data_IF_864673530219
#
_entry.id   IF_864673530219
#
_cell.length_a   1.000
_cell.length_b   1.000
_cell.length_c   1.000
_cell.angle_alpha   90.00
_cell.angle_beta   90.00
_cell.angle_gamma   90.00
#
_symmetry.space_group_name_H-M   'P 1'
#
loop_
_entity.id
_entity.type
_entity.pdbx_description
1 polymer ?
#
# COMPACT_ATOMS: atom_id res chain seq x y z
N UNK A 1 -41.87 -54.97 -72.31
CA UNK A 1 -44.00 -54.28 -73.04
C UNK A 1 -43.37 -52.55 -72.43
N UNK A 2 -43.42 -51.58 -73.32
CA UNK A 2 -43.73 -49.93 -73.45
C UNK A 2 -42.72 -49.21 -72.27
N UNK A 3 -42.00 -48.71 -72.94
CA UNK A 3 -41.91 -46.92 -73.60
C UNK A 3 -42.48 -46.14 -72.95
N UNK A 4 -41.72 -44.79 -72.43
CA UNK A 4 -42.01 -43.84 -73.08
C UNK A 4 -40.74 -43.01 -72.47
N UNK A 5 -40.52 -42.01 -73.23
CA UNK A 5 -39.45 -40.85 -73.18
C UNK A 5 -39.96 -39.90 -72.18
N UNK A 6 -39.19 -39.11 -71.83
CA UNK A 6 -39.76 -37.49 -71.80
C UNK A 6 -38.28 -36.54 -71.23
N UNK A 7 -37.52 -36.07 -72.12
CA UNK A 7 -37.11 -35.29 -71.64
C UNK A 7 -37.89 -34.22 -70.98
N UNK A 8 -36.72 -33.18 -69.90
CA UNK A 8 -36.99 -31.92 -69.64
C UNK A 8 -35.22 -31.59 -69.02
N UNK A 9 -35.62 -30.50 -69.97
CA UNK A 9 -34.50 -28.64 -70.34
C UNK A 9 -33.95 -28.80 -68.85
N UNK A 10 -32.70 -28.07 -69.24
CA UNK A 10 -31.49 -27.66 -67.99
C UNK A 10 -32.38 -26.72 -68.34
N UNK A 11 -32.17 -25.55 -66.83
CA UNK A 11 -32.20 -24.27 -66.74
C UNK A 11 -30.79 -23.84 -65.61
N UNK A 12 -29.71 -23.55 -66.20
CA UNK A 12 -28.55 -22.88 -65.44
C UNK A 12 -29.02 -21.85 -64.64
N UNK A 13 -29.19 -22.01 -63.13
CA UNK A 13 -28.98 -20.41 -62.37
C UNK A 13 -27.25 -20.50 -62.13
N UNK A 14 -27.40 -19.37 -62.82
CA UNK A 14 -25.86 -18.99 -62.56
C UNK A 14 -25.69 -18.09 -60.93
N UNK A 15 -25.15 -18.73 -59.65
CA UNK A 15 -25.39 -18.53 -58.45
C UNK A 15 -23.91 -17.15 -58.66
N UNK A 16 -24.16 -15.65 -58.17
CA UNK A 16 -23.15 -15.20 -58.00
C UNK A 16 -22.48 -15.35 -56.96
N UNK A 17 -21.33 -15.64 -56.44
CA UNK A 17 -20.57 -15.56 -55.50
C UNK A 17 -20.60 -14.20 -54.74
N UNK A 18 -21.20 -14.03 -53.77
CA UNK A 18 -21.50 -12.88 -52.81
C UNK A 18 -20.45 -12.79 -52.43
N UNK A 19 -19.54 -11.44 -52.50
CA UNK A 19 -18.65 -11.23 -51.80
C UNK A 19 -18.79 -10.76 -50.17
N UNK A 20 -19.08 -11.50 -49.23
CA UNK A 20 -19.21 -10.80 -48.05
C UNK A 20 -17.93 -10.59 -47.70
N UNK A 21 -17.42 -9.04 -47.79
CA UNK A 21 -16.16 -8.51 -47.06
C UNK A 21 -16.43 -8.65 -45.49
N UNK A 22 -15.84 -9.67 -45.59
CA UNK A 22 -15.27 -10.28 -43.67
C UNK A 22 -14.59 -8.58 -43.29
N UNK A 23 -15.26 -7.56 -42.97
CA UNK A 23 -13.94 -6.74 -42.46
C UNK A 23 -13.36 -7.09 -40.99
N UNK A 24 -12.26 -7.88 -41.13
CA UNK A 24 -11.61 -8.28 -40.05
C UNK A 24 -11.29 -6.90 -39.10
N UNK A 25 -12.37 -7.13 -37.74
CA UNK A 25 -12.24 -5.86 -37.12
C UNK A 25 -10.74 -5.89 -36.45
N UNK A 26 -9.98 -5.44 -36.42
CA UNK A 26 -8.24 -5.57 -36.19
C UNK A 26 -8.85 -5.35 -34.46
N UNK A 27 -8.43 -6.40 -33.77
CA UNK A 27 -8.70 -5.92 -32.24
C UNK A 27 -7.92 -4.93 -31.75
N UNK A 28 -8.48 -3.49 -31.60
CA UNK A 28 -7.48 -2.81 -30.99
C UNK A 28 -6.87 -2.91 -29.58
N UNK A 29 -5.44 -2.76 -30.10
CA UNK A 29 -4.18 -2.99 -29.17
C UNK A 29 -4.95 -2.94 -28.23
N UNK A 30 -4.37 -3.41 -26.83
CA UNK A 30 -4.26 -2.73 -25.52
C UNK A 30 -3.57 -2.13 -24.95
N UNK A 31 -4.32 -0.78 -24.23
CA UNK A 31 -3.15 0.37 -24.07
C UNK A 31 -2.40 -0.45 -22.89
N UNK A 32 -1.03 0.25 -22.72
CA UNK A 32 0.04 0.03 -21.91
C UNK A 32 0.01 0.79 -20.29
N UNK A 33 -0.06 -0.07 -20.01
CA UNK A 33 0.45 0.98 -18.42
C UNK A 33 2.08 0.97 -17.80
N UNK A 34 1.92 2.38 -17.56
CA UNK A 34 3.32 2.48 -16.77
C UNK A 34 2.88 3.18 -15.30
N UNK A 35 3.39 2.36 -14.73
CA UNK A 35 3.13 2.54 -12.70
C UNK A 35 4.24 3.33 -12.61
N UNK A 36 3.95 4.38 -11.82
CA UNK A 36 5.35 4.92 -11.32
C UNK A 36 4.97 4.98 -10.03
N UNK A 37 5.52 3.79 -9.63
CA UNK A 37 5.77 3.75 -8.13
C UNK A 37 6.88 3.37 -7.40
N UNK A 38 7.37 2.45 -5.96
CA UNK A 38 8.37 2.14 -5.39
C UNK A 38 9.47 2.87 -5.26
N UNK A 39 9.32 3.90 -4.17
CA UNK A 39 9.68 4.85 -3.78
C UNK A 39 10.82 4.64 -2.71
N UNK A 40 10.82 3.72 -2.12
CA UNK A 40 12.07 3.34 -1.40
C UNK A 40 11.91 2.04 -0.95
N UNK A 41 13.38 1.61 -0.44
CA UNK A 41 13.56 0.07 0.23
C UNK A 41 14.02 0.14 1.38
N UNK A 42 14.13 1.04 2.51
CA UNK A 42 14.03 1.08 3.80
C UNK A 42 12.93 0.87 4.66
N UNK A 43 12.05 0.80 3.86
CA UNK A 43 10.90 0.88 4.87
C UNK A 43 9.69 -0.34 4.13
N UNK A 44 9.32 -1.20 5.01
CA UNK A 44 8.35 -2.53 4.78
C UNK A 44 7.40 -1.64 4.03
N UNK A 45 6.53 -0.73 4.83
CA UNK A 45 5.14 -0.05 4.38
C UNK A 45 5.21 0.83 3.07
N UNK A 46 6.46 1.37 3.26
CA UNK A 46 6.82 2.42 1.57
C UNK A 46 6.92 1.38 0.81
N UNK A 47 7.88 0.17 0.66
CA UNK A 47 7.88 -0.92 -0.30
C UNK A 47 6.46 -1.33 -0.71
N UNK A 48 5.69 -1.78 0.14
CA UNK A 48 4.15 -2.11 -0.30
C UNK A 48 3.23 -1.60 -0.67
N UNK A 49 3.29 -0.49 -1.37
CA UNK A 49 2.59 0.28 -1.94
C UNK A 49 2.50 -0.20 -2.98
N UNK A 50 4.09 -0.71 -3.69
CA UNK A 50 3.85 -1.59 -4.95
C UNK A 50 3.38 -2.74 -5.65
N UNK A 51 3.70 -3.62 -4.82
CA UNK A 51 3.52 -4.67 -4.64
C UNK A 51 1.33 -4.78 -4.76
N UNK A 52 1.04 -3.78 -3.90
CA UNK A 52 -0.49 -3.87 -3.75
C UNK A 52 -0.99 -3.39 -4.69
N UNK A 53 -0.39 -1.74 -5.39
CA UNK A 53 -1.19 -1.28 -6.63
C UNK A 53 -1.19 -2.63 -7.77
N UNK A 54 0.15 -3.30 -8.00
CA UNK A 54 0.37 -4.69 -9.07
C UNK A 54 -0.64 -5.86 -8.69
N UNK A 55 -0.65 -6.25 -7.56
CA UNK A 55 -2.11 -7.07 -7.39
C UNK A 55 -3.11 -6.15 -7.72
N UNK A 56 -3.79 -5.43 -7.06
CA UNK A 56 -5.42 -4.68 -7.81
C UNK A 56 -4.75 -4.59 -9.36
N UNK A 57 -4.03 -4.17 -10.18
CA UNK A 57 -3.86 -4.03 -11.67
C UNK A 57 -3.94 -5.52 -12.38
N UNK A 58 -3.32 -6.58 -11.37
CA UNK A 58 -3.79 -8.13 -11.67
C UNK A 58 -4.77 -8.93 -11.52
N UNK A 59 -5.44 -8.36 -10.58
CA UNK A 59 -6.92 -8.78 -10.64
C UNK A 59 -7.78 -8.24 -10.88
N UNK A 60 -7.91 -6.99 -11.30
CA UNK A 60 -9.07 -6.11 -11.79
C UNK A 60 -8.66 -6.01 -13.34
N UNK A 61 -7.82 -5.76 -14.24
CA UNK A 61 -7.12 -5.21 -15.50
C UNK A 61 -6.22 -6.16 -15.57
N UNK A 62 -6.36 -7.63 -16.02
CA UNK A 62 -5.50 -8.56 -15.82
C UNK A 62 -4.77 -8.74 -17.59
N UNK A 63 -5.58 -8.06 -18.44
CA UNK A 63 -5.22 -7.89 -19.70
C UNK A 63 -4.67 -6.96 -20.50
N UNK A 64 -4.20 -5.93 -19.20
CA UNK A 64 -3.46 -4.68 -19.48
C UNK A 64 -1.93 -4.83 -19.21
N UNK A 65 -0.92 -4.87 -19.80
CA UNK A 65 0.36 -4.70 -20.18
C UNK A 65 0.89 -3.72 -18.80
N UNK A 66 1.46 -4.07 -17.87
CA UNK A 66 2.13 -2.94 -17.07
C UNK A 66 3.65 -3.49 -17.02
N UNK A 67 4.55 -1.96 -16.81
CA UNK A 67 5.76 -1.20 -16.56
C UNK A 67 5.75 -0.66 -15.21
N UNK A 68 6.62 -1.14 -14.25
CA UNK A 68 6.88 -0.64 -13.11
C UNK A 68 7.63 0.94 -13.59
N UNK A 69 7.78 1.58 -13.65
CA UNK A 69 8.87 3.18 -13.33
C UNK A 69 9.25 3.57 -11.95
N UNK A 70 10.50 2.52 -11.56
CA UNK A 70 10.51 2.78 -9.83
C UNK A 70 11.73 4.25 -9.82
N UNK A 71 11.59 4.93 -8.40
CA UNK A 71 12.52 5.03 -7.69
C UNK A 71 13.80 4.45 -7.53
N UNK A 72 13.48 3.52 -7.14
CA UNK A 72 14.28 2.25 -6.33
C UNK A 72 13.67 0.72 -6.26
N UNK A 73 15.00 -0.18 -6.28
CA UNK A 73 14.38 -1.59 -6.35
C UNK A 73 15.21 -2.14 -5.76
N UNK A 74 16.16 -1.71 -4.97
CA UNK A 74 17.66 -1.87 -4.54
C UNK A 74 17.23 -2.88 -2.96
N UNK A 75 18.04 -3.59 -2.46
CA UNK A 75 18.06 -4.59 -1.04
C UNK A 75 17.12 -5.66 -1.46
N UNK A 76 16.88 -6.21 -2.56
CA UNK A 76 15.92 -7.50 -2.41
C UNK A 76 14.79 -7.24 -3.14
N UNK A 77 14.19 -5.83 -3.30
CA UNK A 77 12.93 -5.84 -3.70
C UNK A 77 12.56 -6.19 -4.93
N UNK A 78 13.57 -5.85 -6.24
CA UNK A 78 13.44 -6.50 -7.25
C UNK A 78 13.36 -7.92 -7.04
N UNK A 79 13.79 -8.13 -6.87
CA UNK A 79 13.71 -9.96 -6.79
C UNK A 79 12.09 -10.58 -6.37
N UNK A 80 12.06 -9.69 -4.82
CA UNK A 80 10.70 -10.46 -4.50
C UNK A 80 9.47 -9.61 -5.17
N UNK A 81 9.66 -8.50 -6.03
CA UNK A 81 8.59 -8.31 -6.51
C UNK A 81 8.70 -9.15 -8.06
N UNK A 82 9.79 -9.61 -8.17
CA UNK A 82 9.55 -10.40 -9.61
C UNK A 82 9.37 -11.96 -9.23
N UNK A 83 9.85 -12.38 -8.05
CA UNK A 83 9.45 -13.71 -7.58
C UNK A 83 7.69 -13.74 -7.42
N UNK A 84 7.14 -13.00 -6.91
CA UNK A 84 5.09 -12.60 -7.22
C UNK A 84 4.83 -12.14 -8.13
N UNK A 85 5.68 -11.44 -9.13
CA UNK A 85 5.14 -10.94 -10.39
C UNK A 85 5.50 -11.31 -11.67
N UNK A 86 6.36 -12.94 -11.68
CA UNK A 86 6.78 -12.61 -12.94
C UNK A 86 7.29 -12.19 -14.28
N UNK A 87 5.86 -11.18 -14.77
CA UNK A 87 5.35 -11.00 -15.54
C UNK A 87 6.13 -9.77 -15.79
N UNK A 88 5.79 -8.99 -14.35
CA UNK A 88 6.07 -7.80 -14.55
C UNK A 88 7.80 -7.48 -15.45
N UNK A 89 7.80 -6.07 -15.74
CA UNK A 89 8.68 -5.52 -16.38
C UNK A 89 9.30 -4.07 -15.84
N UNK A 90 10.54 -4.60 -14.86
CA UNK A 90 10.82 -3.69 -13.95
C UNK A 90 11.68 -2.41 -15.00
N UNK A 91 11.01 -1.55 -15.22
CA UNK A 91 12.54 -0.22 -16.09
C UNK A 91 12.96 0.17 -15.57
N UNK A 92 14.58 0.45 -16.29
CA UNK A 92 15.65 0.85 -15.85
C UNK A 92 15.64 2.69 -15.93
N UNK A 93 16.09 3.50 -15.24
CA UNK A 93 16.08 4.80 -14.75
C UNK A 93 16.99 5.59 -15.96
N UNK A 94 17.29 4.97 -17.07
CA UNK A 94 18.15 5.44 -17.86
C UNK A 94 17.08 6.54 -19.01
N UNK A 95 17.99 7.51 -19.25
CA UNK A 95 17.00 8.36 -20.34
C UNK A 95 16.72 7.50 -21.49
N UNK A 96 17.03 6.60 -22.35
CA UNK A 96 16.76 5.73 -23.14
C UNK A 96 15.53 4.64 -23.06
N UNK A 97 16.13 4.34 -21.51
CA UNK A 97 14.51 3.45 -21.36
C UNK A 97 13.13 4.13 -20.90
N UNK A 98 13.71 5.29 -20.43
CA UNK A 98 12.52 6.38 -19.87
C UNK A 98 11.80 7.01 -21.63
N UNK A 99 12.46 7.26 -22.93
CA UNK A 99 12.21 7.51 -23.85
C UNK A 99 11.24 6.52 -24.88
N UNK A 100 11.75 5.08 -24.40
CA UNK A 100 10.87 3.94 -25.21
C UNK A 100 9.70 3.92 -24.37
N UNK A 101 9.83 3.67 -22.97
CA UNK A 101 8.59 3.85 -22.20
C UNK A 101 7.58 4.66 -22.41
N UNK A 102 7.97 6.31 -22.91
CA UNK A 102 6.92 7.40 -22.93
C UNK A 102 6.42 7.03 -24.44
N UNK A 103 7.03 6.69 -25.21
CA UNK A 103 6.70 5.97 -26.75
C UNK A 103 5.73 4.63 -27.04
N UNK A 104 5.79 3.98 -26.01
CA UNK A 104 5.28 2.80 -25.90
C UNK A 104 4.25 2.38 -25.06
N UNK A 105 4.18 3.14 -24.04
CA UNK A 105 2.68 3.39 -22.94
C UNK A 105 1.86 4.41 -23.55
N UNK A 106 0.32 3.92 -22.83
CA UNK A 106 -0.39 4.69 -23.04
C UNK A 106 -0.98 5.92 -21.84
N UNK A 107 -1.01 5.41 -20.83
CA UNK A 107 -1.25 6.05 -19.60
C UNK A 107 -0.21 5.61 -18.63
N UNK A 108 -0.22 6.86 -17.82
CA UNK A 108 0.49 6.84 -16.27
C UNK A 108 -0.27 6.86 -15.40
N UNK A 109 -0.03 5.70 -14.40
CA UNK A 109 -0.95 5.28 -13.36
C UNK A 109 0.35 5.72 -11.93
N UNK A 110 0.74 6.93 -10.97
CA UNK A 110 0.62 7.11 -10.16
C UNK A 110 0.47 6.36 -9.07
N UNK A 111 1.02 5.64 -8.70
CA UNK A 111 0.72 4.24 -7.54
C UNK A 111 0.49 5.45 -6.11
N UNK A 112 0.05 4.47 -4.99
CA UNK A 112 -0.15 4.75 -4.12
C UNK A 112 1.34 6.28 -2.72
N UNK A 113 0.87 6.41 -1.83
CA UNK A 113 2.05 7.00 -1.38
C UNK A 113 1.87 8.27 -0.20
N UNK A 114 2.89 8.59 0.35
CA UNK A 114 2.54 9.51 1.49
C UNK A 114 2.39 11.57 0.59
N UNK A 115 2.57 11.43 -0.42
CA UNK A 115 2.24 12.24 -1.30
C UNK A 115 2.10 12.03 -2.78
N UNK A 116 2.51 13.21 -3.65
CA UNK A 116 2.23 13.01 -5.27
C UNK A 116 3.87 12.85 -5.12
N UNK A 117 4.34 11.70 -4.95
CA UNK A 117 6.28 11.59 -4.97
C UNK A 117 6.54 12.15 -6.39
N UNK A 118 5.64 11.28 -7.08
CA UNK A 118 6.28 11.35 -8.66
C UNK A 118 5.83 12.33 -9.38
N UNK A 119 5.62 13.71 -8.71
CA UNK A 119 5.37 14.87 -9.17
C UNK A 119 5.83 15.26 -10.58
N UNK A 120 7.36 15.35 -10.47
CA UNK A 120 8.10 15.96 -11.20
C UNK A 120 7.97 14.52 -12.79
N UNK A 121 7.54 13.33 -12.46
CA UNK A 121 7.64 12.34 -13.21
C UNK A 121 6.66 12.53 -14.01
N UNK A 122 5.15 13.01 -13.22
CA UNK A 122 3.83 12.97 -13.90
C UNK A 122 4.37 14.31 -15.10
N UNK A 123 4.87 15.58 -14.62
CA UNK A 123 4.77 16.66 -15.33
C UNK A 123 5.73 16.50 -16.66
N UNK A 124 6.96 15.73 -16.55
CA UNK A 124 7.72 15.20 -17.98
C UNK A 124 6.92 14.24 -18.38
N UNK A 125 6.05 13.64 -18.51
CA UNK A 125 5.26 12.50 -19.30
C UNK A 125 4.00 13.11 -19.70
N UNK A 126 3.51 14.32 -19.30
CA UNK A 126 2.43 15.20 -19.72
C UNK A 126 3.34 15.98 -21.20
N UNK A 127 4.66 16.52 -20.13
CA UNK A 127 5.00 17.87 -21.22
C UNK A 127 4.98 16.98 -22.77
N UNK A 128 5.74 16.27 -22.50
CA UNK A 128 6.93 15.13 -23.47
C UNK A 128 5.86 14.71 -24.67
N UNK A 129 4.53 13.77 -23.68
CA UNK A 129 3.96 12.86 -24.76
C UNK A 129 2.95 13.67 -24.82
N UNK A 130 2.19 14.37 -23.96
CA UNK A 130 0.45 14.65 -24.00
C UNK A 130 -0.72 13.53 -23.52
N UNK A 131 -0.02 12.28 -23.09
CA UNK A 131 -0.91 11.55 -23.17
C UNK A 131 -1.45 11.32 -21.51
N UNK A 132 -2.52 10.80 -20.97
CA UNK A 132 -3.07 10.77 -20.32
C UNK A 132 -2.36 10.07 -18.48
N UNK A 133 -3.08 10.72 -17.55
CA UNK A 133 -2.31 9.80 -16.33
C UNK A 133 -3.45 9.98 -15.02
N UNK A 134 -2.93 9.29 -13.95
CA UNK A 134 -4.19 9.12 -12.94
C UNK A 134 -3.43 9.28 -11.63
N UNK A 135 -4.13 9.40 -10.75
CA UNK A 135 -3.66 9.27 -9.39
C UNK A 135 -3.85 8.10 -8.54
N UNK A 136 -3.21 7.41 -7.90
CA UNK A 136 -3.89 6.23 -7.18
C UNK A 136 -3.64 6.41 -5.37
N UNK A 137 -4.29 6.98 -4.86
CA UNK A 137 -4.32 6.62 -3.35
C UNK A 137 -3.05 7.85 -2.73
N UNK A 138 -3.04 9.09 -2.28
CA UNK A 138 -1.82 9.87 -2.08
C UNK A 138 -2.62 10.31 -0.87
N UNK A 139 -1.68 10.77 -0.02
CA UNK A 139 -1.78 12.44 1.10
C UNK A 139 -1.79 13.12 0.29
N UNK A 140 -2.03 13.91 0.48
CA UNK A 140 -1.98 15.98 0.07
C UNK A 140 -2.40 16.85 1.39
N UNK A 141 -1.00 17.21 1.57
CA UNK A 141 -1.42 18.04 2.74
C UNK A 141 -1.55 19.61 2.34
N UNK A 142 -1.46 19.78 0.94
CA UNK A 142 -1.93 21.32 0.81
C UNK A 142 -0.38 22.29 -0.25
N UNK A 143 0.64 20.94 -0.21
CA UNK A 143 1.56 21.37 -1.31
C UNK A 143 2.44 22.21 -0.94
N UNK A 144 2.94 22.27 0.41
CA UNK A 144 4.27 23.30 0.68
C UNK A 144 4.29 24.28 0.51
N UNK A 145 5.90 24.24 -0.35
CA UNK A 145 6.67 24.77 -1.42
C UNK A 145 6.54 24.79 -2.91
N UNK A 146 5.67 23.87 -3.31
CA UNK A 146 5.50 23.93 -4.56
C UNK A 146 4.83 25.29 -5.15
N UNK A 147 4.45 26.11 -4.82
CA UNK A 147 4.20 27.31 -5.32
C UNK A 147 2.67 26.85 -6.02
N UNK A 148 1.64 25.91 -5.69
CA UNK A 148 0.56 25.30 -6.97
C UNK A 148 1.11 24.67 -7.66
N UNK A 149 1.75 23.84 -7.99
CA UNK A 149 2.26 22.61 -8.80
C UNK A 149 1.36 21.41 -8.79
N UNK A 150 1.36 21.16 -7.20
CA UNK A 150 0.39 20.05 -6.67
C UNK A 150 -1.02 20.11 -7.34
N UNK A 151 -1.58 21.03 -7.48
CA UNK A 151 -3.38 21.43 -7.50
C UNK A 151 -3.08 21.39 -8.84
N UNK A 152 -2.34 21.43 -9.95
CA UNK A 152 -2.15 21.55 -11.41
C UNK A 152 -2.01 19.87 -11.75
N UNK A 153 -1.21 19.84 -11.33
CA UNK A 153 -0.98 18.10 -11.43
C UNK A 153 -1.83 17.08 -11.31
N UNK A 154 -2.94 17.53 -10.13
CA UNK A 154 -4.13 16.96 -8.95
C UNK A 154 -5.00 17.55 -10.40
N UNK A 155 -5.40 18.89 -10.80
CA UNK A 155 -6.48 19.17 -11.71
C UNK A 155 -6.09 18.56 -12.96
N UNK A 156 -5.04 17.94 -14.17
CA UNK A 156 -4.24 17.74 -15.06
C UNK A 156 -4.79 16.38 -15.40
N UNK A 157 -4.85 15.49 -14.11
CA UNK A 157 -4.90 13.96 -14.05
C UNK A 157 -6.49 13.40 -14.55
N UNK A 158 -6.82 12.61 -14.96
CA UNK A 158 -7.93 12.04 -15.03
C UNK A 158 -8.86 11.53 -14.64
N UNK A 159 -8.24 10.75 -13.18
CA UNK A 159 -8.87 11.17 -11.56
C UNK A 159 -7.57 11.28 -10.84
N UNK A 160 -7.55 11.34 -9.90
CA UNK A 160 -7.34 11.91 -8.37
C UNK A 160 -7.43 10.96 -7.20
N UNK A 161 -7.53 9.59 -6.46
CA UNK A 161 -7.76 9.54 -5.50
C UNK A 161 -6.73 9.37 -4.30
N UNK A 162 -8.08 9.67 -3.33
CA UNK A 162 -6.92 10.12 -1.70
C UNK A 162 -6.89 8.87 -0.69
N UNK A 163 -5.71 8.72 -0.04
CA UNK A 163 -6.12 7.64 0.82
C UNK A 163 -6.91 7.74 1.95
N UNK A 164 -7.30 9.41 2.09
CA UNK A 164 -7.59 10.08 3.93
C UNK A 164 -8.71 11.13 3.17
N UNK A 165 -10.04 10.93 3.92
CA UNK A 165 -10.73 12.27 3.48
C UNK A 165 -10.70 13.82 3.80
N UNK A 166 -9.59 13.85 4.65
CA UNK A 166 -8.61 15.20 5.15
C UNK A 166 -7.97 15.54 4.00
N UNK A 167 -7.09 14.44 3.08
CA UNK A 167 -6.45 14.89 2.05
C UNK A 167 -6.90 15.25 0.57
N UNK A 168 -8.64 14.76 0.56
CA UNK A 168 -9.37 14.93 -0.36
C UNK A 168 -10.06 16.25 -0.32
N UNK A 169 -10.66 16.88 0.86
CA UNK A 169 -11.21 17.88 1.04
C UNK A 169 -9.99 19.02 0.92
N UNK A 170 -9.04 18.35 1.43
CA UNK A 170 -8.02 19.34 1.66
C UNK A 170 -7.95 19.93 -0.19
N UNK A 171 -7.31 18.81 -0.82
CA UNK A 171 -6.97 19.41 -2.41
C UNK A 171 -8.64 20.09 -3.17
N UNK A 172 -9.91 19.92 -2.67
CA UNK A 172 -11.01 20.45 -3.34
C UNK A 172 -11.10 22.33 -2.54
N UNK A 173 -10.29 22.11 -1.73
CA UNK A 173 -10.09 23.31 -0.87
C UNK A 173 -9.07 24.33 -1.39
N UNK A 174 -8.13 23.96 -1.82
CA UNK A 174 -6.90 24.59 -2.63
C UNK A 174 -7.72 24.44 -4.12
N UNK A 175 -8.84 24.33 -4.39
CA UNK A 175 -9.15 24.68 -6.29
C UNK A 175 -8.34 23.36 -7.27
N UNK A 176 -8.77 22.13 -6.88
CA UNK A 176 -8.12 20.98 -7.29
C UNK A 176 -9.53 20.92 -8.15
N UNK A 177 -9.30 20.18 -9.59
CA UNK A 177 -10.35 20.36 -10.19
C UNK A 177 -10.43 18.82 -10.73
N UNK A 178 -9.59 17.21 -11.02
CA UNK A 178 -9.78 16.41 -11.68
C UNK A 178 -11.23 16.45 -11.67
N UNK A 179 -11.47 15.81 -12.75
CA UNK A 179 -12.99 15.13 -13.06
C UNK A 179 -13.30 13.88 -12.04
N UNK A 180 -12.26 13.72 -11.25
CA UNK A 180 -13.05 12.45 -10.58
C UNK A 180 -12.09 12.46 -9.43
N UNK A 181 -12.82 12.86 -8.31
CA UNK A 181 -12.12 13.13 -6.88
C UNK A 181 -12.29 12.69 -6.08
N UNK A 182 -11.87 11.21 -5.52
CA UNK A 182 -12.83 10.39 -4.45
C UNK A 182 -11.73 10.27 -3.82
N UNK A 183 -12.24 9.47 -2.64
CA UNK A 183 -11.51 8.57 -1.13
C UNK A 183 -11.31 7.45 -2.16
N UNK A 184 -9.96 7.15 -2.16
CA UNK A 184 -9.28 5.54 -2.90
C UNK A 184 -8.28 4.85 -1.22
N UNK A 185 -8.42 4.33 -0.57
CA UNK A 185 -7.19 4.12 0.05
C UNK A 185 -6.14 3.09 -0.24
N UNK A 186 -4.81 3.62 0.21
CA UNK A 186 -3.99 2.86 0.14
C UNK A 186 -3.83 1.82 0.02
N UNK A 187 -3.22 1.63 -1.91
CA UNK A 187 -2.58 0.15 -1.97
C UNK A 187 -1.87 -0.46 -0.84
N UNK A 188 -1.24 -0.23 0.04
CA UNK A 188 -0.92 -1.08 0.94
C UNK A 188 -2.03 -1.87 1.31
N UNK A 189 -3.18 -1.36 1.28
CA UNK A 189 -4.47 -2.93 1.99
C UNK A 189 -4.12 -4.02 0.81
N UNK A 190 -4.09 -3.99 -0.26
CA UNK A 190 -3.95 -5.04 -1.44
C UNK A 190 -2.56 -5.82 -1.43
N UNK A 191 -1.30 -5.54 -0.47
CA UNK A 191 -0.49 -6.23 -1.00
C UNK A 191 -0.87 -7.69 -0.64
N UNK A 192 0.00 -8.19 -0.83
CA UNK A 192 -0.30 -9.94 -0.99
C UNK A 192 1.09 -10.59 -1.31
N UNK A 193 1.88 -10.13 -0.87
CA UNK A 193 3.57 -10.77 -0.48
C UNK A 193 3.59 -11.74 0.77
N UNK A 194 4.06 -12.59 0.12
CA UNK A 194 3.99 -13.59 1.80
C UNK A 194 5.61 -14.69 1.37
N UNK A 195 6.24 -14.69 2.73
CA UNK A 195 7.21 -15.51 2.67
C UNK A 195 6.98 -16.92 3.79
N UNK A 196 6.01 -17.53 3.62
CA UNK A 196 5.09 -18.63 4.99
C UNK A 196 6.30 -19.57 5.35
N UNK A 197 7.11 -20.12 4.58
CA UNK A 197 7.49 -21.01 5.47
C UNK A 197 9.30 -20.87 5.70
N UNK A 198 9.80 -19.43 5.92
CA UNK A 198 10.91 -19.17 6.36
C UNK A 198 10.19 -18.45 7.76
N UNK A 199 9.34 -17.47 7.49
CA UNK A 199 8.81 -16.89 8.66
C UNK A 199 7.90 -18.04 9.92
N UNK A 200 7.45 -18.85 9.32
CA UNK A 200 6.85 -20.28 10.44
C UNK A 200 8.38 -20.56 11.29
N UNK A 201 8.82 -21.03 10.22
CA UNK A 201 10.53 -21.54 10.70
C UNK A 201 11.16 -20.49 11.83
N UNK A 202 10.85 -19.22 11.80
CA UNK A 202 11.48 -18.31 12.75
C UNK A 202 10.66 -17.92 14.18
N UNK A 203 9.49 -18.14 14.05
CA UNK A 203 8.63 -17.77 14.83
C UNK A 203 8.40 -19.16 15.60
N UNK A 204 8.61 -20.46 15.17
CA UNK A 204 8.99 -21.80 16.33
C UNK A 204 10.47 -21.44 16.49
N UNK A 205 11.83 -20.71 15.97
CA UNK A 205 12.56 -20.66 17.11
C UNK A 205 12.66 -19.44 17.73
N UNK A 206 11.93 -18.13 17.58
CA UNK A 206 11.78 -17.24 18.80
C UNK A 206 10.56 -18.04 19.69
N UNK A 207 9.90 -18.64 19.59
CA UNK A 207 9.16 -19.90 20.63
C UNK A 207 7.63 -18.87 20.20
N UNK A 208 7.59 -18.07 19.08
CA UNK A 208 5.92 -17.32 18.71
C UNK A 208 5.19 -18.56 18.06
N UNK A 209 4.17 -18.20 18.66
CA UNK A 209 2.85 -19.74 18.33
C UNK A 209 1.86 -19.36 17.41
N UNK A 210 1.33 -19.58 16.31
CA UNK A 210 0.32 -18.79 15.80
C UNK A 210 -1.22 -18.33 16.45
N UNK A 211 -1.75 -17.20 16.28
CA UNK A 211 -2.50 -16.62 17.22
C UNK A 211 -2.55 -16.16 18.68
N UNK A 212 -1.08 -16.79 19.27
CA UNK A 212 -0.73 -16.35 20.51
C UNK A 212 0.40 -15.42 21.02
N UNK A 213 0.63 -14.36 19.85
CA UNK A 213 1.57 -13.56 20.12
C UNK A 213 0.66 -11.92 19.36
N UNK A 214 1.27 -11.15 19.96
CA UNK A 214 0.60 -9.29 19.17
C UNK A 214 1.96 -8.74 18.89
N UNK A 215 1.83 -7.79 18.01
CA UNK A 215 3.03 -7.13 17.10
C UNK A 215 2.55 -5.62 18.15
N UNK A 216 4.33 -5.31 18.17
CA UNK A 216 4.23 -3.71 18.83
C UNK A 216 5.79 -3.03 17.93
N UNK A 217 4.91 -2.06 17.53
CA UNK A 217 6.07 -1.14 16.35
C UNK A 217 5.95 0.39 16.73
N UNK A 218 6.98 0.61 17.78
CA UNK A 218 7.16 2.23 17.95
C UNK A 218 7.69 2.62 16.70
N UNK A 219 7.57 4.24 16.65
CA UNK A 219 7.87 4.73 15.98
C UNK A 219 8.34 6.70 16.36
N UNK A 220 9.42 7.00 16.05
CA UNK A 220 10.14 8.28 16.04
C UNK A 220 9.07 9.03 15.31
N UNK A 221 8.86 10.51 15.92
CA UNK A 221 8.02 11.57 15.06
C UNK A 221 8.37 11.68 13.49
N UNK A 222 9.67 11.84 13.92
CA UNK A 222 10.53 11.95 12.28
C UNK A 222 11.42 10.56 12.39
N UNK A 223 11.50 9.72 11.41
CA UNK A 223 12.02 8.76 10.92
C UNK A 223 13.71 9.23 10.55
N UNK A 224 14.39 9.14 11.14
CA UNK A 224 16.05 9.34 10.72
C UNK A 224 16.28 8.70 10.23
N UNK A 225 16.32 9.25 9.19
CA UNK A 225 16.82 8.53 7.75
C UNK A 225 18.58 8.82 7.52
N UNK A 226 18.85 9.67 8.35
CA UNK A 226 20.49 9.62 8.23
C UNK A 226 20.87 8.22 9.15
N UNK A 227 20.06 7.79 9.61
CA UNK A 227 20.77 6.56 10.22
C UNK A 227 20.94 5.20 9.32
N UNK A 228 19.72 5.46 8.45
CA UNK A 228 19.23 4.23 7.92
C UNK A 228 19.33 4.42 5.77
N UNK A 229 19.98 5.71 5.17
CA UNK A 229 19.69 5.75 4.14
C UNK A 229 21.33 6.78 4.13
N UNK A 230 21.96 6.22 3.01
CA UNK A 230 23.13 6.74 2.41
C UNK A 230 23.19 7.99 2.16
N UNK A 231 23.92 8.61 2.51
CA UNK A 231 24.02 10.36 1.76
C UNK A 231 23.04 11.50 2.68
N UNK A 232 22.03 11.23 3.22
CA UNK A 232 21.15 11.39 4.29
C UNK A 232 22.18 12.21 5.51
N UNK A 233 22.26 13.87 5.60
CA UNK A 233 22.35 14.56 6.52
C UNK A 233 21.89 14.42 7.46
N UNK A 234 22.12 15.10 8.88
CA UNK A 234 22.04 15.05 10.11
C UNK A 234 21.06 16.13 10.36
N UNK A 235 19.65 15.97 10.51
CA UNK A 235 18.79 16.90 10.92
C UNK A 235 18.55 17.20 12.48
N UNK A 236 19.25 18.46 13.22
CA UNK A 236 18.85 18.33 14.52
C UNK A 236 17.69 19.00 14.96
N UNK A 237 17.19 20.05 14.31
CA UNK A 237 15.47 19.76 14.64
C UNK A 237 14.29 18.56 14.82
N UNK A 238 15.09 17.85 13.60
CA UNK A 238 14.18 16.49 13.51
C UNK A 238 14.39 15.80 14.81
N UNK A 239 16.27 15.95 14.95
CA UNK A 239 16.17 14.90 16.01
C UNK A 239 15.81 15.47 17.54
N UNK A 240 16.39 16.50 17.60
CA UNK A 240 15.76 17.82 18.72
C UNK A 240 14.19 17.09 19.29
N UNK A 241 13.28 17.24 17.90
CA UNK A 241 11.75 16.84 18.17
C UNK A 241 11.67 15.45 18.63
N UNK A 242 12.37 14.56 18.36
CA UNK A 242 12.47 12.94 18.42
C UNK A 242 12.33 12.64 19.67
N UNK A 243 13.99 13.49 20.30
CA UNK A 243 14.18 13.05 21.59
C UNK A 243 13.30 13.66 22.72
N UNK A 244 12.77 14.73 22.49
CA UNK A 244 11.58 15.69 23.25
C UNK A 244 10.44 14.64 23.72
N UNK A 245 10.21 14.20 22.22
CA UNK A 245 8.83 13.50 22.56
C UNK A 245 9.10 11.85 22.16
N UNK A 246 9.72 11.09 22.64
CA UNK A 246 9.99 9.64 22.26
C UNK A 246 9.74 9.19 23.65
N UNK A 247 9.39 9.17 24.89
CA UNK A 247 9.28 8.73 25.78
C UNK A 247 7.65 9.27 25.97
N UNK A 248 7.15 10.11 25.78
CA UNK A 248 5.68 10.94 25.78
C UNK A 248 5.04 9.81 24.50
N UNK A 249 5.87 9.12 23.66
CA UNK A 249 4.53 8.91 22.36
C UNK A 249 5.11 7.27 22.62
N UNK A 250 5.99 6.93 23.09
CA UNK A 250 6.38 5.42 23.02
C UNK A 250 6.15 4.73 25.12
N UNK A 251 5.98 5.34 25.55
CA UNK A 251 5.53 4.76 26.97
C UNK A 251 3.91 4.10 27.06
N UNK A 252 3.06 4.89 26.35
CA UNK A 252 1.82 4.22 26.25
C UNK A 252 1.98 2.65 25.34
N UNK A 253 2.72 2.40 24.82
CA UNK A 253 2.97 1.43 24.11
C UNK A 253 3.39 0.30 25.01
N UNK A 254 4.93 0.51 25.36
CA UNK A 254 5.48 -0.33 26.53
C UNK A 254 4.54 -0.16 27.99
N UNK A 255 3.46 0.29 28.15
CA UNK A 255 2.47 0.14 29.42
C UNK A 255 1.55 -0.99 28.80
N UNK A 256 0.86 -0.62 27.16
CA UNK A 256 0.26 -2.02 27.01
C UNK A 256 0.95 -2.97 26.19
N UNK A 257 2.58 -3.51 26.15
CA UNK A 257 3.10 -4.59 26.18
C UNK A 257 3.03 -5.42 27.72
N UNK A 258 3.39 -4.45 29.25
CA UNK A 258 3.17 -4.59 30.37
C UNK A 258 2.25 -5.59 30.29
N UNK A 259 0.69 -4.66 30.07
CA UNK A 259 -0.08 -5.13 30.68
C UNK A 259 -0.72 -6.60 29.53
N UNK A 260 -0.44 -6.73 28.35
CA UNK A 260 -0.66 -7.82 27.52
C UNK A 260 -0.48 -8.88 28.16
N UNK A 261 1.43 -9.19 28.67
CA UNK A 261 1.94 -9.75 29.22
C UNK A 261 1.71 -10.20 30.83
N UNK A 262 1.36 -9.37 31.33
CA UNK A 262 0.80 -9.21 33.05
C UNK A 262 -1.05 -9.93 33.14
N UNK A 263 -1.46 -9.72 32.37
CA UNK A 263 -2.91 -9.92 32.11
C UNK A 263 -3.38 -10.77 31.54
N UNK A 264 -2.99 -12.07 30.44
CA UNK A 264 -3.07 -12.57 29.60
C UNK A 264 -1.72 -13.90 29.35
N UNK A 265 -1.98 -14.73 28.56
CA UNK A 265 -1.01 -15.81 27.95
C UNK A 265 -0.17 -15.47 26.84
N UNK A 266 -0.35 -14.12 26.19
CA UNK A 266 -0.12 -13.80 25.16
C UNK A 266 1.19 -13.43 25.28
N UNK A 267 2.42 -13.72 24.56
CA UNK A 267 3.59 -13.11 24.18
C UNK A 267 3.27 -11.63 23.12
N UNK A 268 4.49 -11.09 23.13
CA UNK A 268 4.44 -9.87 22.16
C UNK A 268 6.04 -9.94 21.49
N UNK A 269 5.58 -9.70 20.06
CA UNK A 269 6.58 -9.24 19.36
C UNK A 269 6.88 -8.06 19.27
N UNK A 270 8.15 -7.38 19.64
CA UNK A 270 8.80 -6.15 18.74
C UNK A 270 9.53 -6.44 17.85
N UNK A 271 9.00 -5.47 16.65
CA UNK A 271 9.27 -5.26 15.37
C UNK A 271 9.54 -4.20 14.77
N UNK A 272 10.24 -4.06 13.57
CA UNK A 272 10.17 -3.19 12.88
C UNK A 272 9.45 -2.65 11.87
N UNK A 273 9.01 -1.64 11.30
CA UNK A 273 8.83 -1.60 9.63
C UNK A 273 9.68 -0.57 9.06
N UNK A 274 10.81 0.19 9.57
CA UNK A 274 11.82 0.95 9.23
C UNK A 274 13.48 0.05 10.20
N UNK A 275 14.63 0.12 9.18
CA UNK A 275 15.95 -0.36 10.18
C UNK A 275 16.14 0.53 11.23
N UNK A 276 16.08 1.59 11.64
CA UNK A 276 15.77 2.49 12.76
C UNK A 276 15.43 2.29 14.19
N UNK A 277 14.21 0.92 13.44
CA UNK A 277 13.38 0.64 15.08
C UNK A 277 13.66 -0.57 15.85
N UNK A 278 14.30 -0.92 15.07
CA UNK A 278 15.41 -2.23 15.92
C UNK A 278 16.00 -1.62 17.24
N UNK A 279 16.88 -0.76 17.32
CA UNK A 279 17.25 -0.03 18.16
C UNK A 279 16.27 1.03 19.15
N UNK A 280 15.73 1.32 18.55
CA UNK A 280 14.70 1.98 19.17
C UNK A 280 13.53 0.99 19.80
N UNK A 281 12.77 -0.17 19.76
CA UNK A 281 12.40 -1.06 20.73
C UNK A 281 13.28 -1.65 21.70
N UNK A 282 14.44 -1.63 21.08
CA UNK A 282 15.34 -2.06 22.36
C UNK A 282 15.33 -1.42 23.43
N UNK A 283 15.88 0.18 23.11
CA UNK A 283 16.01 1.32 24.13
C UNK A 283 15.01 1.86 24.80
N UNK A 284 13.70 1.81 23.82
CA UNK A 284 12.67 2.21 25.00
C UNK A 284 11.71 1.87 25.54
N UNK A 285 11.58 -0.02 25.18
CA UNK A 285 10.33 -0.58 25.01
C UNK A 285 11.08 -1.74 26.20
N UNK A 286 12.43 -2.79 25.24
CA UNK A 286 12.75 -4.00 25.53
C UNK A 286 13.47 -3.87 27.12
N UNK A 287 14.41 -2.77 27.25
CA UNK A 287 15.48 -2.61 27.86
C UNK A 287 14.55 -2.20 29.79
N UNK A 288 13.62 -1.56 29.09
CA UNK A 288 12.38 -0.69 30.27
C UNK A 288 11.34 -2.11 30.89
N UNK A 289 11.47 -3.18 30.32
CA UNK A 289 10.61 -3.94 30.83
C UNK A 289 10.93 -4.65 31.95
N UNK A 290 10.08 -4.73 33.15
CA UNK A 290 10.78 -5.89 34.33
C UNK A 290 10.77 -7.20 33.26
N UNK A 291 11.59 -8.07 34.75
CA UNK A 291 12.43 -9.08 34.25
C UNK A 291 11.14 -9.94 33.87
N UNK A 292 10.45 -10.27 34.71
CA UNK A 292 9.24 -11.23 34.63
C UNK A 292 8.42 -10.84 32.91
N UNK A 293 8.34 -10.32 32.52
CA UNK A 293 7.60 -9.76 31.53
C UNK A 293 8.53 -9.50 30.52
N UNK A 294 10.15 -9.27 30.32
CA UNK A 294 10.87 -9.59 29.36
C UNK A 294 10.62 -11.64 28.64
N UNK A 295 10.44 -11.53 29.63
CA UNK A 295 10.40 -14.07 29.37
C UNK A 295 9.62 -13.94 28.41
N UNK A 296 8.66 -13.41 28.13
CA UNK A 296 7.23 -13.45 27.36
C UNK A 296 7.33 -12.35 25.76
N UNK A 297 8.20 -11.62 26.33
CA UNK A 297 8.61 -10.07 24.72
C UNK A 297 9.71 -11.27 24.36
N UNK A 298 9.53 -10.66 22.59
CA UNK A 298 10.20 -10.75 21.40
C UNK A 298 11.05 -9.60 20.75
N UNK A 299 12.16 -9.31 21.12
CA UNK A 299 12.59 -8.16 20.63
C UNK A 299 13.45 -8.74 19.05
N UNK A 300 12.64 -8.24 17.49
CA UNK A 300 13.60 -8.67 16.52
C UNK A 300 14.58 -8.06 15.96
N UNK A 301 15.93 -8.38 16.22
CA UNK A 301 17.27 -7.35 16.08
C UNK A 301 17.64 -7.37 14.63
N UNK A 302 17.35 -8.15 14.03
CA UNK A 302 17.52 -8.06 12.25
C UNK A 302 16.03 -7.07 11.38
N UNK A 303 16.31 -6.09 10.54
CA UNK A 303 15.37 -5.72 9.48
C UNK A 303 14.80 -7.13 8.56
N UNK A 304 14.00 -6.92 8.43
CA UNK A 304 13.19 -7.87 7.10
C UNK A 304 12.60 -7.52 6.02
N UNK A 305 12.34 -7.74 4.81
CA UNK A 305 11.46 -7.34 4.01
C UNK A 305 10.11 -7.48 4.13
N UNK A 306 8.75 -6.84 3.62
CA UNK A 306 7.58 -6.62 3.42
C UNK A 306 7.00 -8.17 3.18
N UNK A 307 7.73 -9.19 2.94
CA UNK A 307 6.70 -10.41 2.43
C UNK A 307 7.19 -11.40 3.45
N UNK A 308 8.40 -11.42 4.23
CA UNK A 308 8.48 -11.92 5.38
C UNK A 308 7.61 -11.22 6.62
N UNK A 309 7.73 -10.26 6.62
CA UNK A 309 7.22 -9.23 7.69
C UNK A 309 5.11 -9.48 7.30
N UNK A 310 4.90 -9.55 6.23
CA UNK A 310 3.26 -9.84 5.97
C UNK A 310 2.74 -10.98 6.91
N UNK A 311 3.67 -12.11 6.46
CA UNK A 311 3.83 -13.43 7.05
C UNK A 311 3.70 -13.79 8.24
N UNK A 312 4.12 -13.00 9.39
CA UNK A 312 4.35 -12.70 10.41
C UNK A 312 3.20 -11.80 10.79
N UNK A 313 2.87 -11.07 10.64
CA UNK A 313 1.55 -10.14 11.06
C UNK A 313 0.18 -11.16 10.63
N UNK A 314 0.27 -12.26 9.79
CA UNK A 314 -0.64 -12.97 9.49
C UNK A 314 -0.82 -13.83 10.17
N UNK A 315 -0.17 -13.86 11.07
CA UNK A 315 0.25 -15.02 11.80
C UNK A 315 -0.22 -14.67 13.16
N UNK A 316 -0.33 -13.42 13.66
CA UNK A 316 -0.23 -12.72 14.82
C UNK A 316 -2.10 -12.63 15.46
N UNK A 317 -2.05 -12.37 16.34
CA UNK A 317 -3.62 -11.81 16.83
C UNK A 317 -3.87 -10.31 16.61
N UNK A 318 -2.82 -9.67 16.64
CA UNK A 318 -3.07 -8.57 16.12
C UNK A 318 -1.79 -7.48 15.95
N UNK A 319 -1.85 -6.10 15.64
CA UNK A 319 -1.04 -5.10 16.04
C UNK A 319 -1.40 -3.44 16.18
N UNK A 320 -0.13 -3.54 17.52
CA UNK A 320 -0.71 -2.04 17.49
C UNK A 320 0.82 -1.09 17.52
N UNK A 321 0.63 0.12 17.35
CA UNK A 321 1.62 0.67 17.31
C UNK A 321 1.79 2.70 16.94
N UNK A 322 3.26 3.41 16.61
CA UNK A 322 2.90 4.79 16.00
C UNK A 322 3.51 4.49 14.56
N UNK A 323 3.33 3.62 14.12
CA UNK A 323 3.54 3.29 12.34
C UNK A 323 1.88 3.27 12.13
N UNK A 324 2.20 3.67 10.71
CA UNK A 324 0.82 3.28 9.57
C UNK A 324 0.67 1.91 8.65
N UNK A 325 1.95 2.05 8.07
CA UNK A 325 1.47 0.70 6.92
C UNK A 325 1.54 -0.54 7.44
N UNK A 326 2.27 -0.65 8.52
CA UNK A 326 2.14 -2.46 8.89
C UNK A 326 0.93 -2.26 9.75
N UNK A 327 0.28 -1.62 9.96
CA UNK A 327 -1.28 -1.12 10.35
C UNK A 327 -2.59 -1.42 9.64
N UNK A 328 -1.70 -1.20 7.99
CA UNK A 328 -2.90 -1.05 6.71
C UNK A 328 -2.33 -2.58 6.40
N UNK A 329 -1.16 -3.06 6.17
CA UNK A 329 -0.91 -4.47 5.32
C UNK A 329 -1.98 -5.19 6.58
N UNK A 330 -2.12 -5.24 8.16
CA UNK A 330 -2.74 -5.66 8.91
C UNK A 330 -4.52 -6.17 8.41
N UNK A 331 -4.71 -5.07 8.04
CA UNK A 331 -6.11 -4.79 8.49
C UNK A 331 -6.44 -5.45 6.94
N UNK A 332 -5.57 -5.08 6.03
CA UNK A 332 -5.70 -5.36 4.58
C UNK A 332 -5.71 -7.46 4.46
N UNK A 333 -5.43 -7.84 5.14
CA UNK A 333 -5.86 -9.01 5.39
C UNK A 333 -6.84 -9.71 7.03
N UNK A 334 -7.17 -8.87 7.09
CA UNK A 334 -8.22 -8.88 7.78
C UNK A 334 -7.80 -9.23 9.56
N UNK A 335 -6.28 -8.96 9.95
CA UNK A 335 -5.55 -8.91 11.10
C UNK A 335 -5.93 -7.71 11.99
N UNK A 336 -6.32 -7.45 13.15
CA UNK A 336 -6.70 -6.44 13.72
C UNK A 336 -5.70 -5.37 14.06
N UNK A 337 -5.29 -4.01 13.87
CA UNK A 337 -4.74 -2.98 13.94
C UNK A 337 -4.79 -2.07 14.54
N UNK A 338 -4.25 -1.22 15.83
CA UNK A 338 -4.75 -0.21 16.21
C UNK A 338 -3.64 0.45 15.50
N UNK A 339 -3.58 2.19 15.91
CA UNK A 339 -2.36 3.27 15.01
C UNK A 339 -2.73 4.03 16.02
N UNK A 340 -1.64 4.46 16.72
CA UNK A 340 -1.08 5.65 17.50
C UNK A 340 -0.61 6.67 16.32
N UNK A 341 -1.14 7.70 16.26
CA UNK A 341 -0.73 8.88 15.57
C UNK A 341 0.18 9.79 15.96
N UNK A 342 0.38 11.39 15.52
CA UNK A 342 1.18 11.99 15.79
C UNK A 342 0.89 13.63 14.60
N UNK A 343 0.91 14.47 14.72
CA UNK A 343 0.87 15.88 14.02
C UNK A 343 1.80 15.52 12.72
N UNK A 344 2.98 15.06 13.17
CA UNK A 344 4.27 14.84 11.83
C UNK A 344 3.89 14.03 10.93
N UNK A 345 2.84 12.96 10.80
CA UNK A 345 2.36 11.95 10.03
C UNK A 345 1.21 12.60 9.24
N UNK A 346 0.87 13.69 9.17
CA UNK A 346 -0.02 14.34 8.67
C UNK A 346 -1.65 14.18 8.76
N UNK A 347 -2.38 13.40 7.88
CA UNK A 347 -3.66 13.10 7.92
C UNK A 347 -3.62 11.25 7.66
N UNK A 348 -2.40 10.74 7.94
CA UNK A 348 -2.47 9.52 7.10
C UNK A 348 -3.49 8.85 8.25
N UNK A 349 -3.11 8.48 9.42
CA UNK A 349 -3.85 7.97 10.28
C UNK A 349 -5.50 8.36 10.23
N UNK A 350 -6.20 9.27 9.62
CA UNK A 350 -7.12 9.35 9.76
C UNK A 350 -7.98 8.67 8.85
N UNK A 351 -7.10 7.74 7.82
CA UNK A 351 -8.03 6.68 7.10
C UNK A 351 -8.47 5.42 7.61
N UNK A 352 -8.22 5.39 8.93
CA UNK A 352 -8.98 4.60 10.30
C UNK A 352 -9.85 4.99 10.39
N UNK A 353 -10.50 6.48 10.49
CA UNK A 353 -12.25 7.14 10.36
C UNK A 353 -12.47 6.24 8.98
N UNK A 354 -11.99 6.90 8.00
CA UNK A 354 -12.99 6.60 6.55
C UNK A 354 -13.30 5.18 6.51
N UNK A 355 -12.55 4.27 7.20
CA UNK A 355 -12.80 2.59 6.70
C UNK A 355 -13.65 2.40 8.25
N UNK A 356 -14.06 2.87 9.29
CA UNK A 356 -14.80 3.02 9.83
C UNK A 356 -14.41 2.25 11.23
N UNK A 357 -12.74 2.43 11.09
CA UNK A 357 -11.98 1.91 12.72
C UNK A 357 -11.73 2.84 13.44
N UNK A 358 -12.45 4.12 13.73
CA UNK A 358 -11.91 5.41 14.66
C UNK A 358 -11.93 4.85 16.45
N UNK A 359 -12.44 3.89 16.32
CA UNK A 359 -12.18 3.33 17.64
C UNK A 359 -10.57 2.65 17.94
N UNK A 360 -9.80 2.53 17.29
CA UNK A 360 -8.36 1.83 16.81
C UNK A 360 -7.65 2.98 16.29
N UNK A 361 -7.86 4.36 16.43
CA UNK A 361 -7.34 5.33 16.23
C UNK A 361 -6.67 6.40 16.92
N UNK A 362 -6.00 6.72 18.25
CA UNK A 362 -5.69 7.77 18.85
C UNK A 362 -4.64 8.27 18.52
N UNK A 363 -4.82 9.63 19.04
CA UNK A 363 -3.82 11.02 18.92
C UNK A 363 -2.75 11.20 20.34
N UNK A 364 -2.06 10.95 19.77
CA UNK A 364 -0.54 11.30 20.82
C UNK A 364 -0.71 12.79 20.95
N UNK A 365 -0.81 13.94 20.29
CA UNK A 365 -1.12 14.90 21.15
C UNK A 365 -1.86 15.86 21.32
N UNK A 366 -2.93 14.69 21.64
CA UNK A 366 -4.59 14.80 22.58
C UNK A 366 -4.23 13.83 23.92
N UNK A 367 -3.03 13.24 24.09
CA UNK A 367 -3.41 11.92 25.32
C UNK A 367 -4.22 10.86 25.17
N UNK A 368 -4.93 10.86 24.39
CA UNK A 368 -5.68 9.67 23.54
C UNK A 368 -5.29 8.57 23.71
N UNK A 369 -3.53 8.22 23.60
CA UNK A 369 -3.11 6.92 23.49
C UNK A 369 -2.48 6.82 24.86
N UNK A 370 -2.15 7.44 25.95
CA UNK A 370 -1.87 7.37 27.26
C UNK A 370 -3.79 6.54 27.91
N UNK A 371 -4.65 7.40 27.57
CA UNK A 371 -5.92 6.57 28.12
C UNK A 371 -6.26 5.54 27.84
N UNK A 372 -6.23 5.15 26.35
CA UNK A 372 -6.92 4.59 25.27
C UNK A 372 -6.52 3.01 24.93
N UNK A 373 -5.37 3.41 24.51
CA UNK A 373 -4.87 2.20 23.83
C UNK A 373 -4.63 0.95 24.64
N UNK A 374 -4.00 0.57 25.85
CA UNK A 374 -3.80 -0.52 26.81
C UNK A 374 -5.21 -1.09 26.59
N UNK A 375 -6.44 -0.28 27.38
CA UNK A 375 -8.00 -1.18 26.98
C UNK A 375 -8.34 -1.70 25.97
N UNK A 376 -7.66 -1.19 24.69
CA UNK A 376 -8.11 -1.03 23.05
C UNK A 376 -7.09 -2.61 22.60
N UNK A 377 -5.85 -2.65 23.34
CA UNK A 377 -5.02 -3.80 22.78
C UNK A 377 -5.46 -5.12 24.05
N UNK A 378 -5.89 -4.93 24.89
CA UNK A 378 -6.24 -6.11 25.81
C UNK A 378 -7.63 -6.24 25.25
N UNK A 379 -8.15 -5.72 24.63
CA UNK A 379 -9.87 -6.11 23.98
C UNK A 379 -9.63 -6.93 22.89
N UNK A 380 -8.44 -6.60 22.20
CA UNK A 380 -8.05 -7.61 20.96
C UNK A 380 -8.12 -9.01 21.53
N UNK A 381 -6.90 -9.39 21.95
CA UNK A 381 -6.23 -9.98 22.79
C UNK A 381 -7.30 -10.62 23.42
N UNK A 382 -8.23 -10.04 24.19
CA UNK A 382 -9.29 -10.67 25.07
C UNK A 382 -10.58 -11.42 24.01
N UNK A 383 -10.78 -10.89 23.07
CA UNK A 383 -11.80 -11.73 22.37
C UNK A 383 -11.29 -11.53 20.66
N UNK A 384 -10.68 -12.30 20.55
CA UNK A 384 -9.84 -12.28 19.14
C UNK A 384 -11.20 -12.43 17.98
N UNK A 385 -12.00 -12.95 18.05
CA UNK A 385 -12.95 -13.43 17.01
C UNK A 385 -13.71 -12.03 16.43
N UNK A 386 -14.34 -11.43 17.79
CA UNK A 386 -14.49 -9.81 17.76
C UNK A 386 -13.89 -9.15 16.98
N UNK A 387 -12.73 -9.03 17.47
CA UNK A 387 -11.30 -7.75 17.01
C UNK A 387 -11.33 -8.00 15.08
N UNK A 388 -11.30 -9.62 14.96
CA UNK A 388 -10.88 -9.80 13.44
C UNK A 388 -12.41 -9.66 12.63
N UNK A 389 -13.93 -9.59 13.21
CA UNK A 389 -15.05 -9.48 12.29
C UNK A 389 -14.57 -8.31 12.37
N UNK A 390 -14.45 -7.10 13.21
CA UNK A 390 -14.08 -5.56 13.21
C UNK A 390 -12.79 -5.24 12.24
N UNK A 391 -12.00 -6.08 11.54
CA UNK A 391 -11.01 -5.63 11.11
C UNK A 391 -11.56 -6.08 9.41
N UNK A 392 -12.10 -7.15 9.48
CA UNK A 392 -12.80 -7.55 8.17
C UNK A 392 -14.18 -6.54 7.59
N UNK A 393 -14.61 -5.82 8.83
CA UNK A 393 -15.25 -4.69 8.02
C UNK A 393 -14.69 -3.80 7.42
N UNK A 394 -13.50 -3.49 8.23
CA UNK A 394 -12.68 -2.12 7.00
C UNK A 394 -12.08 -2.18 6.29
N UNK A 395 -11.42 -3.63 5.91
CA UNK A 395 -11.07 -4.36 5.01
C UNK A 395 -12.18 -4.36 4.29
N UNK A 396 -13.16 -4.66 4.29
CA UNK A 396 -14.59 -4.53 3.16
C UNK A 396 -14.95 -3.64 2.31
N UNK A 397 -14.59 -2.24 3.20
CA UNK A 397 -14.33 -1.08 3.08
C UNK A 397 -13.32 -0.71 2.13
N UNK A 398 -12.39 -1.06 2.57
CA UNK A 398 -11.25 -0.64 1.99
C UNK A 398 -11.42 -0.87 0.36
N UNK A 399 -11.44 -2.67 0.38
CA UNK A 399 -11.45 -3.44 -0.62
C UNK A 399 -12.92 -2.53 -1.99
N UNK A 400 -13.77 -2.40 -1.19
CA UNK A 400 -14.98 -1.92 -2.47
C UNK A 400 -14.43 -0.22 -3.16
N UNK A 401 -13.37 0.47 -2.45
CA UNK A 401 -12.87 1.76 -2.96
C UNK A 401 -11.44 1.60 -3.90
N UNK A 402 -10.77 0.47 -3.44
CA UNK A 402 -9.72 -0.17 -4.41
C UNK A 402 -10.45 -0.42 -5.64
N UNK A 403 -11.35 -1.62 -5.42
CA UNK A 403 -12.51 -1.85 -6.39
C UNK A 403 -13.02 -0.44 -7.45
N UNK A 404 -13.13 0.37 -6.98
CA UNK A 404 -13.49 1.23 -7.61
C UNK A 404 -12.54 2.60 -8.50
N UNK A 405 -11.46 2.74 -7.39
CA UNK A 405 -10.20 3.14 -8.41
C UNK A 405 -10.02 2.19 -9.56
N UNK A 406 -10.30 1.01 -9.51
CA UNK A 406 -9.75 0.22 -10.72
C UNK A 406 -10.50 0.27 -11.57
N UNK A 407 -11.81 0.35 -11.62
CA UNK A 407 -13.19 0.20 -12.25
C UNK A 407 -13.35 1.80 -13.43
N UNK A 408 -12.54 2.95 -12.56
CA UNK A 408 -12.68 4.02 -13.02
C UNK A 408 -11.04 4.17 -14.04
N UNK A 409 -9.78 3.43 -13.27
CA UNK A 409 -9.12 3.26 -14.33
C UNK A 409 -9.08 2.67 -15.86
N UNK A 410 -10.07 1.33 -15.68
CA UNK A 410 -10.67 0.63 -16.59
C UNK A 410 -11.10 1.66 -17.76
N UNK A 411 -12.19 2.36 -17.05
CA UNK A 411 -12.97 3.50 -18.02
C UNK A 411 -12.41 4.16 -19.07
N UNK A 412 -11.04 4.52 -19.00
CA UNK A 412 -9.95 5.42 -19.03
C UNK A 412 -9.14 5.44 -20.17
N UNK A 413 -8.99 3.64 -19.74
CA UNK A 413 -8.30 2.83 -20.86
C UNK A 413 -8.84 2.63 -21.77
N UNK A 414 -10.06 2.36 -21.69
CA UNK A 414 -11.26 1.87 -22.65
C UNK A 414 -11.83 3.25 -23.77
N UNK A 415 -11.78 4.62 -23.30
CA UNK A 415 -11.55 5.46 -23.72
C UNK A 415 -10.71 5.75 -24.68
#
# INVERSE_FOLDING_TARGET
>A
MNRRHFLHTAIASAALPSLASAQEVKAKAKKRILLRSSWQTVNIGDIAHTPGMLHLLEKHLPEYEVTLWPSSVDNGVAEMLMKRFPKLKIMETTAEAKKEAFATHDFLLHGSGPGIVGQKSIIEWTEKTGKPYGIGGVTWSGGGTDKGEGVKVISGGKFAFFRDSVSLEMAKAKGATSPIMEFGPDATFACDLVNDEPAAAWLKEVGLEDGKFICCIPKLRNTPYWEIKKGVKFDEKKNARNEEMKEHDIAPLRNAVIAVVQQTSMKVLLCPEDASQMKLNKEMIYDKLPEDVKKKVVWRQDYWLTDFAQSVYNRSAGLFGNEQHSPIMCIGHGIPAIVCRYKEQTSKGFMWKDIGLSEWLFDHDFDEAEKGLTPAVLAIVNDPESAKAKAAKGKAVADDRMKRMMDVLRAELEA
#
